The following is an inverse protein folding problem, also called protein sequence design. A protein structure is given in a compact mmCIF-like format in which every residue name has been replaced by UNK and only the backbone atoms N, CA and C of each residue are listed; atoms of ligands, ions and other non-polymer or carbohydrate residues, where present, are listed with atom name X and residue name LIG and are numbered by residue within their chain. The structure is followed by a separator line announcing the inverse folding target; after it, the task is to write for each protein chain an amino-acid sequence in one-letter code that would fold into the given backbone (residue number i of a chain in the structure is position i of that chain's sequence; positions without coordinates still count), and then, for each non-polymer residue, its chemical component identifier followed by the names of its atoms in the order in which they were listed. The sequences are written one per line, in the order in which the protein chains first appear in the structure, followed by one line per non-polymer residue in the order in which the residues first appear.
data_IF_556468627150
#
_entry.id   IF_556468627150
#
_cell.length_a   1.000
_cell.length_b   1.000
_cell.length_c   1.000
_cell.angle_alpha   90.00
_cell.angle_beta   90.00
_cell.angle_gamma   90.00
#
_symmetry.space_group_name_H-M   'P 1'
#
loop_
_entity.id
_entity.type
_entity.pdbx_description
1 polymer ?
#
# COMPACT_ATOMS: atom_id res chain seq x y z
N UNK A 1 -5.49 7.25 -0.79
CA UNK A 1 -5.12 5.69 -1.33
C UNK A 1 -5.25 4.54 -0.34
N UNK A 2 -5.89 3.51 -0.35
CA UNK A 2 -5.93 2.55 0.60
C UNK A 2 -4.29 1.37 0.56
N UNK A 3 -3.37 1.98 1.28
CA UNK A 3 -2.31 0.29 1.65
C UNK A 3 -2.79 -0.32 2.72
N UNK A 4 -2.75 -1.53 2.83
CA UNK A 4 -2.99 -2.56 3.47
C UNK A 4 -1.63 -3.51 3.58
N UNK A 5 -0.59 -3.46 4.93
CA UNK A 5 0.39 -4.50 4.98
C UNK A 5 -0.38 -5.74 5.73
N UNK A 6 -0.27 -6.63 5.61
CA UNK A 6 -0.61 -7.79 6.33
C UNK A 6 0.38 -9.06 6.10
N UNK A 7 0.93 -9.55 7.49
CA UNK A 7 1.67 -10.33 7.69
C UNK A 7 1.48 -11.66 7.86
N UNK A 8 1.53 -12.42 6.51
CA UNK A 8 1.11 -14.10 6.06
C UNK A 8 1.93 -14.78 6.91
N UNK A 9 1.48 -15.60 7.77
CA UNK A 9 2.07 -16.74 8.63
C UNK A 9 1.60 -18.21 7.24
N UNK A 10 2.55 -18.61 6.61
CA UNK A 10 1.92 -19.44 5.93
C UNK A 10 1.95 -20.56 6.78
N UNK A 11 0.85 -21.84 6.60
CA UNK A 11 0.65 -22.93 7.24
C UNK A 11 2.01 -23.92 7.53
N UNK A 12 2.52 -24.35 8.66
CA UNK A 12 3.53 -25.79 9.07
C UNK A 12 4.17 -26.42 7.83
N UNK A 13 4.08 -26.51 6.61
CA UNK A 13 5.26 -26.95 5.68
C UNK A 13 5.96 -26.19 5.13
N UNK A 14 5.90 -24.84 4.88
CA UNK A 14 6.63 -23.80 4.37
C UNK A 14 7.58 -23.03 5.51
N UNK A 15 8.73 -23.26 5.66
CA UNK A 15 9.29 -22.76 6.71
C UNK A 15 9.38 -21.28 6.78
N UNK A 16 8.68 -20.79 5.98
CA UNK A 16 9.18 -19.04 6.06
C UNK A 16 7.58 -18.38 6.15
N UNK A 17 7.37 -17.32 7.14
CA UNK A 17 7.17 -16.30 7.40
C UNK A 17 7.07 -15.74 5.93
N UNK A 18 5.96 -15.08 5.24
CA UNK A 18 5.85 -13.98 4.27
C UNK A 18 5.20 -13.32 4.32
N UNK A 19 5.91 -11.76 4.16
CA UNK A 19 5.30 -10.44 4.30
C UNK A 19 4.37 -9.91 2.75
N UNK A 20 3.28 -9.64 3.20
CA UNK A 20 2.37 -9.33 1.87
C UNK A 20 1.82 -7.81 2.10
N UNK A 21 1.77 -6.95 1.08
CA UNK A 21 1.48 -5.77 0.77
C UNK A 21 0.47 -5.55 -0.30
N UNK A 22 -0.11 -5.05 -0.03
CA UNK A 22 -1.80 -4.65 -0.48
C UNK A 22 -1.97 -3.35 -0.73
N UNK A 23 -1.76 -3.12 -1.98
CA UNK A 23 -2.19 -1.34 -2.36
C UNK A 23 -3.30 -1.62 -3.39
N UNK A 24 -4.29 -0.83 -2.90
CA UNK A 24 -5.52 -0.25 -3.82
C UNK A 24 -5.26 0.31 -5.10
N UNK A 25 -5.95 -0.36 -5.86
CA UNK A 25 -5.37 0.25 -7.04
C UNK A 25 -6.61 1.66 -7.54
N UNK A 26 -5.62 2.81 -7.60
CA UNK A 26 -6.41 3.84 -8.14
C UNK A 26 -5.53 4.40 -9.81
N UNK A 27 -6.93 4.62 -10.69
CA UNK A 27 -6.59 5.05 -12.00
C UNK A 27 -4.96 6.43 -12.31
N UNK A 28 -5.99 7.47 -10.96
CA UNK A 28 -4.80 8.15 -10.95
C UNK A 28 -3.48 8.13 -10.77
N UNK A 29 -3.03 6.63 -10.26
CA UNK A 29 -1.54 6.74 -9.36
C UNK A 29 -1.02 5.09 -9.55
N UNK A 30 -2.08 4.76 -11.49
CA UNK A 30 -1.20 3.57 -11.75
C UNK A 30 -0.25 3.83 -12.65
N UNK A 31 0.03 5.00 -13.06
CA UNK A 31 1.55 5.28 -13.59
C UNK A 31 2.80 5.06 -12.78
N UNK A 32 2.37 6.38 -11.72
CA UNK A 32 3.29 6.32 -10.62
C UNK A 32 3.77 4.91 -9.71
N UNK A 33 2.65 3.84 -9.26
CA UNK A 33 2.53 2.88 -9.05
C UNK A 33 3.50 1.92 -9.94
N UNK A 34 3.01 1.79 -11.27
CA UNK A 34 3.58 1.14 -11.85
C UNK A 34 5.31 1.24 -12.21
N UNK A 35 5.73 2.53 -11.79
CA UNK A 35 7.46 3.02 -12.24
C UNK A 35 8.07 2.39 -10.76
N UNK A 36 7.20 2.72 -9.49
CA UNK A 36 8.13 2.34 -8.51
C UNK A 36 7.80 0.64 -8.16
N UNK A 37 6.73 -0.51 -8.87
CA UNK A 37 7.10 -2.03 -8.88
C UNK A 37 8.37 -2.41 -10.19
N UNK A 38 8.25 -1.27 -11.20
CA UNK A 38 9.40 -1.70 -12.22
C UNK A 38 10.89 -1.66 -11.21
N UNK A 39 10.99 -0.45 -10.37
CA UNK A 39 12.35 -0.41 -9.58
C UNK A 39 12.30 -2.15 -8.62
N UNK A 40 11.54 -2.70 -8.47
CA UNK A 40 11.77 -3.36 -6.94
C UNK A 40 11.25 -4.92 -8.16
N UNK A 41 11.37 -4.92 -9.38
CA UNK A 41 10.74 -6.22 -10.26
C UNK A 41 11.54 -7.31 -9.84
N UNK A 42 12.44 -6.89 -10.07
CA UNK A 42 13.55 -7.94 -9.47
C UNK A 42 13.46 -8.97 -8.09
N UNK A 43 13.04 -8.20 -7.14
CA UNK A 43 12.99 -8.51 -5.61
C UNK A 43 11.66 -8.64 -4.92
N UNK A 44 10.23 -8.82 -6.06
CA UNK A 44 9.39 -8.66 -5.27
C UNK A 44 8.42 -9.28 -6.50
N UNK A 45 7.87 -10.42 -5.61
CA UNK A 45 6.64 -10.77 -6.82
C UNK A 45 5.17 -10.01 -6.37
N UNK A 46 4.52 -9.73 -7.40
CA UNK A 46 3.39 -9.00 -7.65
C UNK A 46 2.36 -9.86 -8.16
N UNK A 47 0.72 -9.49 -7.92
CA UNK A 47 -0.06 -10.40 -8.36
C UNK A 47 -1.39 -9.01 -8.61
N UNK A 48 -2.10 -9.03 -10.01
CA UNK A 48 -3.19 -8.51 -9.40
C UNK A 48 -4.51 -9.31 -8.61
N UNK A 49 -5.19 -8.43 -7.56
CA UNK A 49 -6.61 -9.21 -7.21
C UNK A 49 -7.34 -8.29 -7.17
N UNK A 50 -8.34 -8.97 -8.13
CA UNK A 50 -9.62 -8.59 -7.69
C UNK A 50 -10.53 -9.14 -7.10
N UNK A 51 -11.21 -8.71 -5.89
CA UNK A 51 -12.15 -8.77 -4.87
C UNK A 51 -12.95 -7.77 -5.08
N UNK A 52 -13.53 -6.76 -3.86
CA UNK A 52 -14.52 -6.13 -3.97
C UNK A 52 -14.44 -4.69 -4.65
N UNK A 53 -12.47 -4.67 -4.32
CA UNK A 53 -12.26 -3.47 -4.27
C UNK A 53 -10.69 -4.06 -5.42
N UNK A 54 -10.06 -3.05 -6.56
CA UNK A 54 -8.69 -3.93 -7.13
C UNK A 54 -7.48 -3.42 -6.28
N UNK A 55 -6.47 -4.56 -6.20
CA UNK A 55 -5.17 -4.50 -5.51
C UNK A 55 -4.21 -5.38 -6.56
N UNK A 56 -3.69 -4.26 -5.84
CA UNK A 56 -2.07 -5.27 -5.83
C UNK A 56 -1.82 -5.93 -5.13
N UNK A 57 -1.60 -7.18 -4.79
CA UNK A 57 -0.66 -7.84 -4.05
C UNK A 57 0.76 -8.10 -4.20
N UNK A 58 1.36 -7.66 -3.70
CA UNK A 58 2.99 -8.03 -3.75
C UNK A 58 3.22 -8.82 -2.21
N UNK A 59 4.33 -9.54 -2.69
CA UNK A 59 4.43 -10.53 -1.50
C UNK A 59 6.14 -10.63 -1.92
N UNK A 60 6.82 -10.71 -0.89
CA UNK A 60 8.21 -11.21 -0.67
C UNK A 60 8.97 -12.07 0.40
N UNK A 61 9.88 -12.63 0.01
CA UNK A 61 10.66 -13.48 1.33
C UNK A 61 11.52 -12.99 1.95
N UNK A 62 12.25 -11.77 1.68
CA UNK A 62 12.22 -10.68 2.37
C UNK A 62 11.81 -9.70 2.86
N UNK A 63 11.85 -9.40 4.44
CA UNK A 63 10.47 -8.33 4.97
C UNK A 63 11.15 -7.04 4.83
N UNK A 64 12.21 -6.90 4.35
CA UNK A 64 13.06 -5.55 4.31
C UNK A 64 12.31 -4.94 3.20
N UNK A 65 12.26 -5.66 1.94
CA UNK A 65 11.86 -5.31 0.42
C UNK A 65 10.33 -4.84 0.64
N UNK A 66 9.71 -5.17 1.36
CA UNK A 66 8.24 -4.86 1.59
C UNK A 66 8.00 -3.89 2.17
N UNK A 67 9.47 -3.39 3.43
CA UNK A 67 9.01 -2.05 3.97
C UNK A 67 9.96 -0.75 2.67
N UNK A 68 10.63 -1.43 2.63
CA UNK A 68 11.61 -0.56 1.46
C UNK A 68 10.39 0.20 0.54
N UNK A 69 9.65 -0.86 -0.07
CA UNK A 69 8.67 -0.72 -1.15
C UNK A 69 7.64 -0.03 -0.12
N UNK A 70 7.03 -0.17 0.44
CA UNK A 70 5.85 0.67 1.55
C UNK A 70 6.41 2.17 1.65
N UNK A 71 7.79 2.56 1.92
CA UNK A 71 8.14 3.86 2.07
C UNK A 71 8.53 4.27 0.88
N UNK A 72 8.52 3.82 -0.32
CA UNK A 72 8.75 4.34 -1.69
C UNK A 72 7.04 4.77 -1.90
N UNK A 73 6.01 4.15 -1.61
CA UNK A 73 4.87 4.33 -2.02
C UNK A 73 3.91 5.34 -1.22
N UNK A 74 4.85 5.66 0.22
CA UNK A 74 4.02 6.91 1.20
C UNK A 74 5.01 8.17 0.71
N UNK A 75 6.13 8.00 0.05
CA UNK A 75 6.60 9.21 -0.45
C UNK A 75 6.09 9.49 -1.75
N UNK A 76 5.55 8.85 -2.42
CA UNK A 76 4.54 8.96 -3.27
C UNK A 76 3.14 9.77 -3.60
N UNK A 77 2.71 9.57 -1.97
CA UNK A 77 1.40 10.16 -1.79
C UNK A 77 1.51 11.31 -1.48
N UNK A 78 1.33 12.39 -2.61
CA UNK A 78 1.47 13.99 -1.82
C UNK A 78 0.48 13.92 -0.41
N UNK A 79 1.07 14.74 0.22
CA UNK A 79 0.30 14.74 1.89
C UNK A 79 -1.30 15.58 1.69
N UNK A 80 -1.68 15.88 0.26
CA UNK A 80 -3.21 15.94 -0.08
C UNK A 80 -4.11 14.96 0.19
N UNK A 81 -3.70 13.74 -0.41
CA UNK A 81 -4.32 12.62 -0.12
C UNK A 81 -4.52 12.07 1.62
N UNK A 82 -4.05 12.33 2.41
CA UNK A 82 -4.46 12.80 3.79
C UNK A 82 -5.21 13.38 4.06
N UNK A 83 -4.87 14.97 3.88
CA UNK A 83 -5.61 15.79 4.39
C UNK A 83 -7.11 15.79 4.25
N UNK A 84 -7.53 15.08 3.27
CA UNK A 84 -9.03 15.12 2.78
C UNK A 84 -9.74 14.36 3.93
N UNK A 85 -9.31 13.60 4.54
CA UNK A 85 -10.24 12.77 5.47
C UNK A 85 -10.03 13.33 7.00
N UNK A 86 -9.59 14.71 7.01
CA UNK A 86 -9.24 15.29 8.78
C UNK A 86 -10.41 16.95 8.51
N UNK A 87 -11.46 17.17 7.19
CA UNK A 87 -11.96 17.99 7.36
C UNK A 87 -13.77 17.99 8.21
N UNK A 88 -13.07 17.17 9.56
CA UNK A 88 -13.76 17.27 10.50
C UNK A 88 -14.36 18.52 10.54
N UNK A 89 -15.45 19.65 10.16
CA UNK A 89 -16.01 20.84 10.57
C UNK A 89 -15.91 21.36 12.47
N UNK A 90 -15.14 21.58 12.17
CA UNK A 90 -15.12 22.56 13.60
C UNK A 90 -15.94 23.83 13.77
N UNK A 91 -17.10 23.33 13.43
CA UNK A 91 -18.34 24.09 13.74
C UNK A 91 -17.48 25.41 14.94
N UNK A 92 -16.68 26.33 14.65
CA UNK A 92 -16.85 27.28 15.65
C UNK A 92 -17.99 28.62 15.27
N UNK A 93 -19.18 28.00 15.77
CA UNK A 93 -20.12 28.77 16.57
C UNK A 93 -19.56 29.04 17.98
N UNK A 94 -18.36 30.12 18.07
CA UNK A 94 -18.78 31.08 19.39
C UNK A 94 -19.43 32.22 19.30
N UNK A 95 -20.45 32.22 20.09
CA UNK A 95 -21.17 33.80 20.21
C UNK A 95 -20.44 34.71 20.63
N UNK A 96 -20.25 36.09 19.55
CA UNK A 96 -20.32 37.23 20.71
C UNK A 96 -21.32 38.42 19.86
#
# INVERSE_FOLDING_TARGET
MIIKVKIVKQKKKAKKNSIELWVQRKKELDQDISQIFQFFESQLDYKNVRRIYPYYKITSNNPAMILSLLSSLQELIPEIYFNNDNTVQLNKEVHL
#
